data_IF_533198206468
#
_entry.id   IF_533198206468
#
_cell.length_a   1.000
_cell.length_b   1.000
_cell.length_c   1.000
_cell.angle_alpha   90.00
_cell.angle_beta   90.00
_cell.angle_gamma   90.00
#
_symmetry.space_group_name_H-M   'P 1'
#
loop_
_entity.id
_entity.type
_entity.pdbx_description
1 polymer ?
#
# COMPACT_ATOMS: atom_id res chain seq x y z
N UNK A 1 -9.39 -16.43 -19.20
CA UNK A 1 -9.16 -18.11 -19.52
C UNK A 1 -9.32 -18.88 -18.01
N UNK A 2 -10.39 -18.98 -17.08
CA UNK A 2 -10.02 -19.77 -16.03
C UNK A 2 -10.11 -21.12 -15.89
N UNK A 3 -8.38 -21.52 -15.90
CA UNK A 3 -8.08 -22.70 -15.48
C UNK A 3 -7.90 -23.51 -13.84
N UNK A 4 -8.53 -24.71 -13.75
CA UNK A 4 -8.76 -24.80 -12.50
C UNK A 4 -7.71 -25.75 -11.97
N UNK A 5 -7.00 -25.91 -10.73
CA UNK A 5 -5.97 -26.99 -10.99
C UNK A 5 -6.24 -28.56 -11.17
N UNK A 6 -7.39 -29.41 -11.42
CA UNK A 6 -7.95 -30.28 -11.72
C UNK A 6 -7.83 -29.96 -13.29
N UNK A 7 -7.90 -29.04 -13.90
CA UNK A 7 -7.57 -29.18 -15.25
C UNK A 7 -6.10 -28.50 -15.76
N UNK A 8 -5.23 -27.87 -15.05
CA UNK A 8 -3.92 -27.64 -15.34
C UNK A 8 -3.13 -28.99 -14.63
N UNK A 9 -3.65 -30.20 -13.31
CA UNK A 9 -3.38 -31.16 -13.71
C UNK A 9 -3.21 -32.60 -14.94
N UNK A 10 -4.46 -32.20 -15.40
CA UNK A 10 -4.84 -32.85 -16.81
C UNK A 10 -4.32 -32.57 -17.78
N UNK A 11 -3.50 -31.51 -18.04
CA UNK A 11 -2.24 -30.36 -19.19
C UNK A 11 -1.52 -31.03 -18.74
N UNK A 12 -0.88 -31.74 -17.33
CA UNK A 12 0.53 -32.06 -17.09
C UNK A 12 1.52 -31.02 -16.77
N UNK A 13 0.47 -29.80 -16.42
CA UNK A 13 1.01 -28.73 -15.66
C UNK A 13 1.59 -29.43 -14.12
N UNK A 14 3.02 -28.67 -14.27
CA UNK A 14 3.30 -28.55 -12.55
C UNK A 14 2.79 -27.60 -12.36
N UNK A 15 3.18 -27.31 -10.71
CA UNK A 15 3.19 -26.36 -9.71
C UNK A 15 4.02 -24.47 -10.62
N UNK A 16 5.35 -25.24 -10.90
CA UNK A 16 5.59 -23.95 -11.91
C UNK A 16 5.19 -23.49 -13.48
N UNK A 17 4.65 -24.39 -13.82
CA UNK A 17 3.95 -24.00 -14.83
C UNK A 17 2.63 -23.15 -14.90
N UNK A 18 1.64 -23.29 -13.40
CA UNK A 18 0.69 -22.86 -13.28
C UNK A 18 0.94 -21.33 -12.94
N UNK A 19 2.14 -21.10 -11.91
CA UNK A 19 2.56 -20.04 -11.25
C UNK A 19 2.76 -19.06 -11.86
N UNK A 20 3.58 -19.42 -13.03
CA UNK A 20 4.21 -18.59 -14.12
C UNK A 20 2.90 -18.02 -15.18
N UNK A 21 2.14 -18.78 -15.42
CA UNK A 21 0.70 -18.41 -15.91
C UNK A 21 0.09 -17.99 -15.20
N UNK A 22 -0.06 -18.32 -14.07
CA UNK A 22 -1.07 -17.22 -12.91
C UNK A 22 -0.60 -15.78 -13.14
N UNK A 23 0.87 -15.64 -13.10
CA UNK A 23 1.52 -14.55 -13.04
C UNK A 23 2.05 -13.36 -14.06
N UNK A 24 1.43 -14.41 -15.19
CA UNK A 24 1.41 -13.84 -16.63
C UNK A 24 0.41 -13.01 -17.01
N UNK A 25 -0.66 -13.56 -16.35
CA UNK A 25 -2.29 -13.12 -16.45
C UNK A 25 -2.71 -12.09 -16.07
N UNK A 26 -2.10 -12.08 -14.74
CA UNK A 26 -2.14 -11.21 -13.46
C UNK A 26 -1.02 -9.70 -14.22
N UNK A 27 0.34 -9.85 -14.55
CA UNK A 27 1.33 -8.91 -14.97
C UNK A 27 0.16 -8.38 -16.32
N UNK A 28 -0.17 -8.84 -17.01
CA UNK A 28 -0.53 -8.22 -18.56
C UNK A 28 -1.93 -7.13 -18.20
N UNK A 29 -2.62 -8.19 -17.52
CA UNK A 29 -3.88 -7.32 -16.74
C UNK A 29 -3.76 -6.13 -16.10
N UNK A 30 -2.78 -6.36 -14.95
CA UNK A 30 -2.75 -5.18 -14.34
C UNK A 30 -1.88 -4.17 -15.82
N UNK A 31 -1.09 -4.21 -16.15
CA UNK A 31 -0.55 -3.45 -17.33
C UNK A 31 -1.45 -3.24 -18.49
N UNK A 32 -2.55 -3.77 -18.84
CA UNK A 32 -3.55 -3.38 -19.78
C UNK A 32 -4.22 -2.32 -18.84
N UNK A 33 -4.76 -2.52 -17.26
CA UNK A 33 -5.85 -1.81 -16.56
C UNK A 33 -4.95 -0.50 -16.41
N UNK A 34 -3.51 0.02 -16.28
CA UNK A 34 -2.43 0.75 -16.07
C UNK A 34 -2.31 1.82 -17.17
N UNK A 35 -2.92 1.18 -18.66
CA UNK A 35 -3.12 2.74 -19.86
C UNK A 35 -4.00 2.91 -19.63
N UNK A 36 -5.49 2.60 -18.87
CA UNK A 36 -6.76 3.10 -18.44
C UNK A 36 -6.17 4.27 -17.46
N UNK A 37 -5.65 3.73 -16.29
CA UNK A 37 -5.33 4.29 -14.67
C UNK A 37 -4.33 4.54 -14.57
N UNK A 38 -3.79 5.72 -14.89
CA UNK A 38 -2.23 5.85 -15.09
C UNK A 38 -1.71 7.29 -13.96
N UNK A 39 -2.90 7.88 -13.67
CA UNK A 39 -3.09 9.21 -12.76
C UNK A 39 -1.84 8.82 -11.17
N UNK A 40 -1.01 9.46 -11.04
CA UNK A 40 -0.08 9.62 -9.55
C UNK A 40 -0.87 10.52 -8.98
N UNK A 41 -1.94 11.24 -8.56
CA UNK A 41 -3.01 11.85 -7.61
C UNK A 41 -3.61 10.69 -6.51
N UNK A 42 -3.19 10.83 -5.38
CA UNK A 42 -3.70 10.43 -4.01
C UNK A 42 -5.11 10.22 -4.36
N UNK A 43 -6.16 11.33 -4.53
CA UNK A 43 -7.17 10.74 -4.61
C UNK A 43 -7.61 10.16 -5.92
N UNK A 44 -6.92 9.59 -6.86
CA UNK A 44 -7.01 8.75 -7.83
C UNK A 44 -7.11 6.83 -7.34
N UNK A 45 -8.04 6.68 -6.81
CA UNK A 45 -8.31 5.15 -5.96
C UNK A 45 -8.02 4.02 -6.75
N UNK A 46 -8.35 4.01 -8.58
CA UNK A 46 -8.44 2.95 -9.36
C UNK A 46 -6.95 2.86 -9.34
N UNK A 47 -6.15 3.77 -9.63
CA UNK A 47 -4.70 3.79 -10.38
C UNK A 47 -3.66 3.48 -9.26
N UNK A 48 -4.06 3.81 -7.68
CA UNK A 48 -3.51 3.82 -6.56
C UNK A 48 -3.39 2.22 -6.43
N UNK A 49 -4.70 1.81 -6.27
CA UNK A 49 -5.03 0.11 -6.48
C UNK A 49 -4.24 -0.39 -7.05
N UNK A 50 -4.05 -0.35 -8.59
CA UNK A 50 -3.06 -0.94 -9.50
C UNK A 50 -2.09 -0.78 -9.06
N UNK A 51 -0.97 0.63 -8.59
CA UNK A 51 0.17 0.69 -7.98
C UNK A 51 0.50 -0.58 -7.25
N UNK A 52 -0.23 -1.01 -6.16
CA UNK A 52 -0.53 -1.77 -4.85
C UNK A 52 -0.35 -2.96 -5.84
N UNK A 53 -1.08 -3.49 -6.57
CA UNK A 53 -1.45 -4.63 -7.23
C UNK A 53 0.17 -5.11 -7.74
N UNK A 54 0.34 -4.11 -8.78
CA UNK A 54 2.19 -3.84 -9.68
C UNK A 54 3.19 -4.26 -8.67
N UNK A 55 3.43 -3.45 -7.52
CA UNK A 55 4.16 -3.63 -6.30
C UNK A 55 4.30 -5.28 -5.53
N UNK A 56 2.85 -5.88 -5.32
CA UNK A 56 2.48 -7.02 -5.42
C UNK A 56 3.21 -8.08 -6.39
N UNK A 57 2.84 -8.03 -7.91
CA UNK A 57 3.64 -8.88 -8.46
C UNK A 57 5.29 -8.63 -8.81
N UNK A 58 5.92 -7.54 -8.67
CA UNK A 58 7.33 -7.33 -8.28
C UNK A 58 7.44 -8.02 -6.95
N UNK A 59 7.06 -7.64 -5.98
CA UNK A 59 7.42 -8.80 -4.82
C UNK A 59 7.25 -10.16 -5.20
N UNK A 60 6.02 -11.01 -6.18
CA UNK A 60 6.33 -12.04 -6.10
C UNK A 60 7.37 -12.83 -6.99
N UNK A 61 7.62 -12.22 -8.28
CA UNK A 61 8.75 -11.96 -8.94
C UNK A 61 10.05 -12.43 -7.82
N UNK A 62 10.16 -11.19 -7.28
CA UNK A 62 11.23 -11.45 -6.32
C UNK A 62 11.26 -12.51 -5.32
N UNK A 63 9.71 -13.41 -5.09
CA UNK A 63 10.26 -14.41 -4.05
C UNK A 63 10.49 -15.91 -5.05
N UNK A 64 9.78 -15.37 -6.09
CA UNK A 64 10.59 -16.67 -7.01
C UNK A 64 12.11 -16.19 -7.36
N UNK A 65 12.52 -15.35 -7.75
CA UNK A 65 14.65 -15.34 -7.70
C UNK A 65 14.79 -15.68 -6.46
N UNK A 66 14.42 -15.47 -5.43
CA UNK A 66 15.18 -16.09 -4.18
C UNK A 66 15.20 -17.35 -3.74
N UNK A 67 13.84 -17.86 -3.85
CA UNK A 67 13.78 -19.14 -3.78
C UNK A 67 14.66 -20.27 -5.01
N UNK A 68 14.42 -19.90 -6.33
CA UNK A 68 14.73 -20.29 -7.57
C UNK A 68 16.43 -20.36 -7.25
N UNK A 69 17.00 -19.45 -6.93
CA UNK A 69 18.98 -19.15 -6.81
C UNK A 69 19.37 -19.27 -6.08
N UNK A 70 18.65 -18.87 -4.77
CA UNK A 70 19.67 -18.64 -3.52
C UNK A 70 18.97 -19.92 -2.69
N UNK A 71 17.62 -20.31 -2.90
CA UNK A 71 17.06 -21.53 -1.94
C UNK A 71 16.70 -20.67 -0.68
N UNK A 72 16.99 -19.23 -0.28
CA UNK A 72 16.73 -18.57 0.81
C UNK A 72 15.69 -18.64 1.41
N UNK A 73 15.21 -19.49 1.99
CA UNK A 73 13.95 -19.43 2.66
C UNK A 73 12.61 -18.41 3.52
N UNK A 74 13.96 -18.16 4.27
CA UNK A 74 13.51 -17.40 5.49
C UNK A 74 12.82 -15.79 4.68
N UNK A 75 13.63 -15.34 3.40
CA UNK A 75 13.41 -14.04 2.97
C UNK A 75 12.55 -14.42 1.66
N UNK A 76 12.32 -15.57 1.17
CA UNK A 76 11.16 -15.97 0.61
C UNK A 76 9.93 -15.59 1.37
N UNK A 77 9.65 -15.93 2.76
CA UNK A 77 8.80 -16.36 3.55
C UNK A 77 8.50 -14.66 4.24
N UNK A 78 9.23 -14.09 4.53
CA UNK A 78 8.93 -12.34 4.61
C UNK A 78 8.62 -11.68 3.55
N UNK A 79 8.80 -11.93 2.25
CA UNK A 79 7.90 -11.25 1.48
C UNK A 79 6.69 -11.86 0.90
N UNK A 80 6.51 -12.74 1.21
CA UNK A 80 5.17 -14.22 1.34
C UNK A 80 4.19 -13.18 2.30
N UNK A 81 4.48 -12.99 3.48
CA UNK A 81 4.05 -12.13 4.21
C UNK A 81 3.67 -10.84 3.80
N UNK A 82 4.37 -9.77 3.20
CA UNK A 82 4.03 -8.72 2.62
C UNK A 82 3.11 -8.62 1.32
N UNK A 83 3.22 -10.10 0.52
CA UNK A 83 2.14 -10.31 -0.08
C UNK A 83 0.64 -10.18 0.41
N UNK A 84 0.39 -10.95 1.75
CA UNK A 84 -0.52 -11.46 2.47
C UNK A 84 -1.13 -9.61 3.24
N UNK A 85 -0.46 -9.10 3.58
CA UNK A 85 -0.50 -8.38 4.37
C UNK A 85 -1.16 -7.00 3.00
N UNK A 86 -0.38 -6.90 2.10
CA UNK A 86 -1.02 -5.79 1.01
C UNK A 86 -2.42 -6.63 0.33
N UNK A 87 -2.42 -8.05 0.01
CA UNK A 87 -3.98 -8.26 -0.13
C UNK A 87 -5.32 -8.02 1.03
N UNK A 88 -4.80 -8.25 2.14
CA UNK A 88 -5.36 -7.85 3.55
C UNK A 88 -6.11 -6.00 3.15
N UNK A 89 -5.04 -5.26 2.89
CA UNK A 89 -5.35 -3.80 2.81
C UNK A 89 -5.97 -4.31 1.72
N UNK A 90 -5.96 -4.33 0.24
CA UNK A 90 -6.73 -3.87 -0.79
C UNK A 90 -8.37 -4.82 -0.11
N UNK A 91 -8.61 -5.93 -0.04
CA UNK A 91 -9.60 -6.24 1.13
C UNK A 91 -10.42 -5.47 1.84
N UNK A 92 -9.74 -5.21 2.89
CA UNK A 92 -10.36 -4.06 3.57
C UNK A 92 -10.50 -2.90 3.55
N UNK A 93 -9.90 -2.06 2.72
CA UNK A 93 -9.93 -0.79 2.35
C UNK A 93 -10.60 -0.73 1.14
N UNK A 94 -10.75 -1.28 0.18
CA UNK A 94 -11.17 -1.14 -1.49
C UNK A 94 -12.36 -1.93 -1.62
N UNK A 95 -12.07 -3.26 -1.26
CA UNK A 95 -13.81 -4.24 -1.43
C UNK A 95 -14.70 -3.49 -0.86
N UNK A 96 -14.82 -2.59 0.19
CA UNK A 96 -16.30 -2.39 0.80
C UNK A 96 -17.26 -1.96 -0.57
N UNK A 97 -18.27 -2.04 0.18
CA UNK A 97 -19.60 -2.04 -1.23
C UNK A 97 -19.97 -0.40 -0.71
N UNK A 98 -19.63 0.45 0.26
CA UNK A 98 -19.93 2.00 0.73
C UNK A 98 -18.88 2.43 -0.14
N UNK A 99 -18.90 3.21 -1.13
CA UNK A 99 -17.95 4.12 -1.56
C UNK A 99 -17.14 5.72 -0.79
N UNK A 100 -18.67 5.79 -0.02
CA UNK A 100 -17.83 6.72 0.99
C UNK A 100 -16.88 6.18 2.35
N UNK A 101 -17.23 5.10 2.89
CA UNK A 101 -16.23 4.45 3.25
C UNK A 101 -15.09 3.86 2.80
N UNK A 102 -15.42 3.67 1.48
CA UNK A 102 -14.11 3.02 0.85
C UNK A 102 -13.13 4.70 0.26
N UNK A 103 -13.79 5.43 -0.02
CA UNK A 103 -12.50 6.78 0.27
C UNK A 103 -11.99 7.04 1.56
N UNK A 104 -12.80 7.15 2.49
CA UNK A 104 -12.14 7.36 3.56
C UNK A 104 -11.84 6.56 4.37
N UNK A 105 -11.43 5.34 4.16
CA UNK A 105 -10.47 4.31 4.47
C UNK A 105 -9.06 4.49 3.71
N UNK A 106 -9.75 4.97 2.23
CA UNK A 106 -8.22 5.17 1.47
C UNK A 106 -7.24 6.52 1.98
N UNK A 107 -7.61 7.27 1.92
CA UNK A 107 -7.22 8.48 3.07
C UNK A 107 -6.48 8.50 4.33
N UNK A 108 -7.64 7.33 5.13
CA UNK A 108 -6.67 7.33 6.42
C UNK A 108 -5.86 5.82 6.19
N UNK A 109 -5.87 5.31 5.05
CA UNK A 109 -4.67 4.50 4.68
C UNK A 109 -3.38 4.76 4.77
N UNK A 110 -3.66 6.42 3.14
CA UNK A 110 -2.44 7.11 3.11
C UNK A 110 -1.83 7.85 4.06
N UNK A 111 -3.00 8.15 4.82
CA UNK A 111 -2.11 9.40 5.85
C UNK A 111 -1.14 8.56 6.97
N UNK A 112 -1.52 6.87 7.68
CA UNK A 112 -0.80 6.24 8.00
C UNK A 112 0.36 5.78 7.61
N UNK A 113 0.59 5.82 6.25
CA UNK A 113 1.97 5.46 5.23
C UNK A 113 2.31 6.92 5.70
N UNK A 114 2.07 7.79 5.22
CA UNK A 114 2.71 9.58 5.61
C UNK A 114 3.43 9.17 7.32
N UNK A 115 2.38 9.23 7.90
CA UNK A 115 2.92 8.88 9.66
C UNK A 115 3.93 8.50 9.96
N UNK A 116 4.19 6.74 9.26
CA UNK A 116 5.17 6.04 9.62
C UNK A 116 6.37 6.66 9.12
N UNK A 117 6.03 6.57 7.85
CA UNK A 117 7.45 7.47 7.41
C UNK A 117 8.09 8.61 8.02
N UNK A 118 7.53 9.32 8.87
CA UNK A 118 7.62 10.63 9.46
C UNK A 118 8.64 10.02 11.00
N UNK A 119 8.33 8.82 11.33
CA UNK A 119 8.44 8.29 12.34
C UNK A 119 9.70 7.24 12.16
N UNK A 120 10.19 7.33 10.63
CA UNK A 120 11.66 6.13 10.51
C UNK A 120 12.72 6.92 10.04
N UNK A 121 11.92 8.30 10.03
CA UNK A 121 13.74 9.50 9.37
C UNK A 121 14.33 9.67 10.29
N UNK A 122 15.86 9.18 10.37
CA UNK A 122 16.91 9.16 11.07
C UNK A 122 17.00 10.58 11.76
N UNK A 123 17.29 10.86 13.27
CA UNK A 123 17.52 11.84 13.86
C UNK A 123 19.02 12.57 12.92
N UNK A 124 18.53 13.67 12.24
CA UNK A 124 19.28 14.77 11.52
C UNK A 124 20.78 14.75 12.58
N UNK A 125 20.50 14.42 13.52
CA UNK A 125 21.62 14.48 14.78
C UNK A 125 22.58 13.21 14.74
N UNK A 126 21.98 12.37 14.20
CA UNK A 126 22.66 10.78 14.33
C UNK A 126 23.48 10.67 12.93
N UNK A 127 22.94 10.83 11.92
CA UNK A 127 23.52 11.02 10.54
C UNK A 127 24.62 11.90 10.78
N UNK A 128 24.75 13.06 11.26
CA UNK A 128 26.00 14.12 11.12
C UNK A 128 27.25 13.37 12.05
N UNK A 129 26.60 12.68 13.22
CA UNK A 129 27.42 12.32 13.86
C UNK A 129 28.23 11.40 13.92
N UNK A 130 27.94 10.50 13.20
CA UNK A 130 28.63 9.03 12.41
C UNK A 130 29.47 8.83 11.63
N UNK A 131 29.91 10.19 11.19
CA UNK A 131 31.42 10.32 9.95
C UNK A 131 32.01 9.67 9.13
N UNK A 132 30.67 9.19 8.42
CA UNK A 132 31.11 8.05 7.36
C UNK A 132 30.83 8.04 6.21
N UNK A 133 29.65 9.40 5.79
CA UNK A 133 29.19 10.12 4.62
C UNK A 133 30.13 11.18 4.10
N UNK A 134 30.29 11.21 2.79
CA UNK A 134 31.23 12.20 2.16
C UNK A 134 30.34 13.42 2.21
N UNK A 135 30.57 14.77 2.44
CA UNK A 135 30.09 15.84 1.83
C UNK A 135 29.00 16.61 1.03
N UNK A 136 29.55 15.51 -0.06
CA UNK A 136 28.19 15.99 -1.21
C UNK A 136 27.14 14.96 -1.29
N UNK A 137 27.23 13.25 -0.56
CA UNK A 137 26.57 12.41 -0.66
C UNK A 137 25.68 13.18 0.60
N UNK A 138 26.29 13.53 1.70
CA UNK A 138 25.19 14.26 2.83
C UNK A 138 24.54 15.10 2.49
N UNK A 139 24.46 16.07 1.50
CA UNK A 139 24.03 17.68 1.39
C UNK A 139 23.13 16.94 0.19
N UNK A 140 23.17 16.27 -0.27
CA UNK A 140 22.14 15.58 -1.40
C UNK A 140 21.24 15.08 -0.78
N UNK A 141 21.34 13.65 0.16
CA UNK A 141 20.43 12.63 1.54
C UNK A 141 19.81 13.87 1.64
N UNK A 142 20.58 14.88 2.53
CA UNK A 142 19.47 16.36 3.05
C UNK A 142 18.82 16.88 2.55
N UNK A 143 19.03 16.86 1.13
CA UNK A 143 17.83 18.00 0.22
C UNK A 143 16.77 17.13 0.30
N UNK A 144 17.58 15.49 -0.33
CA UNK A 144 16.01 15.00 -0.34
C UNK A 144 15.10 14.40 0.69
N UNK A 145 15.54 14.31 1.79
CA UNK A 145 15.07 14.28 3.28
C UNK A 145 13.96 15.68 3.32
N UNK A 146 14.18 16.81 3.18
CA UNK A 146 13.44 17.76 3.14
C UNK A 146 12.43 18.10 2.08
N UNK A 147 12.75 17.58 0.64
CA UNK A 147 11.93 17.95 -0.14
C UNK A 147 10.41 16.71 -0.03
N UNK A 148 11.20 15.96 0.40
CA UNK A 148 10.17 14.61 0.27
C UNK A 148 9.09 15.03 1.88
N UNK A 149 10.04 15.35 2.70
CA UNK A 149 8.80 16.02 4.17
C UNK A 149 8.00 16.56 3.81
N UNK A 150 8.40 18.02 2.95
CA UNK A 150 7.32 19.10 2.64
C UNK A 150 6.37 18.49 1.41
N UNK A 151 6.47 17.42 0.67
CA UNK A 151 5.96 16.38 -0.11
C UNK A 151 4.74 16.16 1.04
N UNK A 152 5.36 15.34 2.39
CA UNK A 152 4.68 14.92 2.93
C UNK A 152 3.41 15.81 3.88
N UNK A 153 4.30 17.01 3.62
CA UNK A 153 3.43 18.03 4.82
C UNK A 153 2.21 18.28 4.01
N UNK A 154 2.39 18.31 2.76
CA UNK A 154 1.06 18.74 1.84
C UNK A 154 0.65 17.89 1.55
N UNK A 155 0.77 16.73 1.09
CA UNK A 155 -0.29 15.27 1.17
C UNK A 155 -1.21 15.52 2.69
N UNK A 156 -0.73 15.10 3.80
CA UNK A 156 -0.69 15.39 5.04
C UNK A 156 -2.04 16.29 5.15
N UNK A 157 -1.86 17.72 5.23
CA UNK A 157 -3.26 18.46 5.25
C UNK A 157 -4.13 18.51 4.32
N UNK A 158 -3.41 18.30 2.85
CA UNK A 158 -4.62 17.94 1.95
C UNK A 158 -5.84 16.67 2.19
N UNK A 159 -5.10 15.52 2.64
CA UNK A 159 -5.82 14.44 3.44
C UNK A 159 -6.69 14.56 4.51
N UNK A 160 -5.76 14.99 5.60
CA UNK A 160 -6.92 15.59 6.63
C UNK A 160 -8.03 16.76 5.77
N UNK A 161 -8.11 17.30 5.42
CA UNK A 161 -9.10 18.18 4.77
C UNK A 161 -10.11 17.54 4.45
N UNK A 162 -10.10 16.77 3.20
CA UNK A 162 -10.66 15.70 2.45
C UNK A 162 -11.23 14.65 3.67
N UNK A 163 -10.58 14.38 4.32
CA UNK A 163 -11.01 13.49 5.73
C UNK A 163 -12.13 14.47 6.15
N UNK A 164 -12.08 15.38 6.42
CA UNK A 164 -12.89 16.36 7.05
C UNK A 164 -14.15 16.30 6.35
N UNK A 165 -14.16 16.84 5.15
CA UNK A 165 -14.98 16.80 3.65
C UNK A 165 -16.07 15.65 3.69
N UNK A 166 -15.20 14.35 4.26
CA UNK A 166 -16.37 13.25 4.03
C UNK A 166 -17.89 13.32 4.84
N UNK A 167 -18.77 12.86 4.09
CA UNK A 167 -19.90 12.99 4.84
C UNK A 167 -20.01 11.96 6.23
N UNK A 168 -18.89 11.09 6.08
CA UNK A 168 -18.97 10.23 6.99
C UNK A 168 -18.08 11.32 8.42
N UNK A 169 -17.66 12.09 8.01
CA UNK A 169 -17.16 13.47 9.22
C UNK A 169 -17.70 13.95 9.33
N UNK A 170 -18.44 13.93 11.09
CA UNK A 170 -19.77 14.41 12.10
C UNK A 170 -18.98 15.35 13.18
N UNK A 171 -17.73 15.39 13.18
CA UNK A 171 -16.88 15.75 14.48
C UNK A 171 -16.95 15.29 15.59
N UNK A 172 -17.59 14.03 15.89
CA UNK A 172 -17.11 13.02 17.08
C UNK A 172 -16.07 13.11 17.40
N UNK A 173 -16.05 12.64 18.77
CA UNK A 173 -14.14 12.41 19.26
C UNK A 173 -14.15 11.04 18.93
N UNK A 174 -14.58 10.34 18.46
CA UNK A 174 -14.02 9.00 18.23
C UNK A 174 -13.92 8.99 16.54
N UNK A 175 -14.51 9.71 15.22
CA UNK A 175 -14.22 10.11 14.52
C UNK A 175 -12.53 10.66 14.34
N UNK A 176 -12.47 11.88 14.94
CA UNK A 176 -10.94 12.66 14.97
C UNK A 176 -9.95 11.74 15.79
N UNK A 177 -10.44 10.70 16.88
CA UNK A 177 -9.50 9.99 16.98
C UNK A 177 -8.68 9.05 16.11
N UNK A 178 -9.99 8.78 15.46
CA UNK A 178 -9.43 7.35 14.16
C UNK A 178 -8.82 8.48 13.08
N UNK A 179 -9.12 9.79 13.06
CA UNK A 179 -8.09 10.52 12.08
C UNK A 179 -6.71 10.67 12.43
N UNK A 180 -6.73 11.27 13.57
CA UNK A 180 -5.38 11.35 14.61
C UNK A 180 -4.56 10.38 14.43
N UNK A 181 -4.71 9.14 15.05
CA UNK A 181 -4.55 8.00 14.61
C UNK A 181 -4.11 7.47 13.37
N UNK A 182 -5.10 7.92 12.38
CA UNK A 182 -5.13 7.18 11.27
C UNK A 182 -5.24 5.70 10.80
N UNK A 183 -6.45 5.69 11.70
CA UNK A 183 -6.76 3.77 12.13
C UNK A 183 -7.59 3.35 10.91
N UNK A 184 -7.36 3.38 9.44
CA UNK A 184 -7.73 2.73 8.61
C UNK A 184 -8.66 1.31 8.91
N UNK A 185 -8.06 0.38 9.89
CA UNK A 185 -8.77 -1.00 10.70
C UNK A 185 -9.65 -0.70 10.95
N UNK A 186 -10.50 0.56 11.19
CA UNK A 186 -11.53 -0.02 11.80
C UNK A 186 -12.79 -0.82 11.55
N UNK A 187 -13.55 -1.16 12.06
CA UNK A 187 -14.83 -2.55 11.15
C UNK A 187 -15.38 -1.54 10.34
N UNK A 188 -16.33 -0.74 11.27
CA UNK A 188 -17.28 0.48 10.77
C UNK A 188 -17.38 1.19 11.31
N UNK A 189 -17.70 2.40 10.56
CA UNK A 189 -18.20 3.62 11.27
C UNK A 189 -19.67 3.51 11.72
N UNK A 190 -20.47 2.98 11.04
CA UNK A 190 -22.12 2.80 11.79
C UNK A 190 -22.70 2.74 12.26
N UNK A 191 -21.99 1.79 14.02
CA UNK A 191 -22.33 1.97 14.98
C UNK A 191 -21.51 2.83 15.69
N UNK A 192 -20.42 3.93 14.97
CA UNK A 192 -20.07 4.77 15.94
C UNK A 192 -20.93 6.42 15.78
N UNK A 193 -21.39 6.39 14.50
CA UNK A 193 -22.23 7.35 13.93
C UNK A 193 -23.68 7.43 14.88
N UNK A 194 -24.38 6.33 14.72
CA UNK A 194 -25.65 6.13 15.26
C UNK A 194 -25.94 4.99 16.56
N UNK A 195 -25.36 5.43 17.29
CA UNK A 195 -25.34 4.42 18.67
C UNK A 195 -26.55 4.13 19.38
N UNK A 196 -27.65 4.15 18.69
CA UNK A 196 -29.16 4.09 19.37
C UNK A 196 -29.92 3.10 18.45
N UNK A 197 -28.71 2.63 17.11
CA UNK A 197 -29.15 1.49 16.29
C UNK A 197 -28.66 0.28 16.79
#
# INVERSE_FOLDING_TARGET
MRISYPEAERMGWNYEDVYLFAFSELDYLTTELQKLYNNDGINDIPSYVLRLVKKMLETWESIFLIYSHNRDYVSACTLCRNIIDNLATIYHVYMNSNEDEKVFKHYLYVLDGILCRYKDYPDYNQIVNNGRIKEDEFIALVTQVRDTNKSDMIAKEFIIKELKRSPLYNNNKIVNQIIENANWKYKSLKPLLNPKE
#
